data_IF_605168872606
#
_entry.id   IF_605168872606
#
_cell.length_a   1.000
_cell.length_b   1.000
_cell.length_c   1.000
_cell.angle_alpha   90.00
_cell.angle_beta   90.00
_cell.angle_gamma   90.00
#
_symmetry.space_group_name_H-M   'P 1'
#
loop_
_entity.id
_entity.type
_entity.pdbx_description
1 polymer ?
#
# COMPACT_ATOMS: atom_id res chain seq x y z
N UNK A 1 -12.97 28.40 13.31
CA UNK A 1 -11.32 28.96 12.73
C UNK A 1 -11.18 28.43 11.31
N UNK A 2 -11.12 28.69 10.20
CA UNK A 2 -11.33 28.35 8.62
C UNK A 2 -9.86 28.06 8.86
N UNK A 3 -9.38 26.48 8.61
CA UNK A 3 -8.14 26.00 8.15
C UNK A 3 -7.88 26.11 6.78
N UNK A 4 -7.32 27.27 6.62
CA UNK A 4 -6.82 27.38 5.25
C UNK A 4 -5.76 26.70 5.23
N UNK A 5 -5.48 25.98 3.73
CA UNK A 5 -4.87 24.87 3.30
C UNK A 5 -3.20 25.15 3.03
N UNK A 6 -2.34 24.63 3.27
CA UNK A 6 -1.10 25.51 2.85
C UNK A 6 -0.94 25.30 1.17
N UNK A 7 -0.13 26.43 0.92
CA UNK A 7 -0.64 27.03 -0.50
C UNK A 7 0.11 25.68 -1.40
N UNK A 8 1.15 25.07 -0.42
CA UNK A 8 1.64 23.95 -1.29
C UNK A 8 1.00 22.60 -1.41
N UNK A 9 -0.45 22.30 -0.52
CA UNK A 9 -0.90 21.16 -0.64
C UNK A 9 -2.02 21.11 -2.04
N UNK A 10 -1.83 21.88 -2.87
CA UNK A 10 -3.44 22.33 -4.03
C UNK A 10 -3.34 20.33 -4.56
N UNK A 11 -4.59 20.17 -4.99
CA UNK A 11 -4.99 18.63 -5.91
C UNK A 11 -4.39 18.27 -7.44
N UNK A 12 -3.26 19.30 -7.33
CA UNK A 12 -2.74 19.14 -8.76
C UNK A 12 -1.16 19.72 -8.51
N UNK A 13 -0.94 19.39 -7.28
CA UNK A 13 0.88 19.46 -6.88
C UNK A 13 1.24 18.12 -6.02
N UNK A 14 1.76 17.57 -6.73
CA UNK A 14 2.72 16.24 -5.90
C UNK A 14 4.03 16.22 -5.56
N UNK A 15 4.40 15.66 -4.03
CA UNK A 15 5.46 15.57 -3.18
C UNK A 15 5.75 14.19 -3.55
N UNK A 16 6.68 13.91 -3.97
CA UNK A 16 8.05 12.47 -4.14
C UNK A 16 6.94 11.36 -4.30
N UNK A 17 6.37 11.52 -5.27
CA UNK A 17 4.91 10.09 -5.43
C UNK A 17 5.35 8.93 -5.79
N UNK A 18 5.33 8.26 -5.11
CA UNK A 18 6.04 6.65 -5.19
C UNK A 18 5.25 5.45 -6.27
N UNK A 19 4.26 6.24 -6.39
CA UNK A 19 3.76 5.15 -7.34
C UNK A 19 2.65 5.73 -8.24
N UNK A 20 1.96 5.27 -9.32
CA UNK A 20 0.71 5.79 -10.43
C UNK A 20 0.62 5.02 -11.26
N UNK A 21 -0.86 4.13 -11.20
CA UNK A 21 -1.56 3.71 -12.45
C UNK A 21 -2.27 3.96 -12.90
N UNK A 22 -3.02 3.05 -13.90
CA UNK A 22 -4.21 3.67 -14.94
C UNK A 22 -5.16 2.40 -14.85
N UNK A 23 -6.19 2.50 -14.11
CA UNK A 23 -7.44 1.88 -13.92
C UNK A 23 -8.08 1.23 -15.21
N UNK A 24 -8.48 -0.01 -15.50
CA UNK A 24 -9.29 -0.32 -16.40
C UNK A 24 -9.73 0.42 -17.43
N UNK A 25 -10.37 1.26 -16.46
CA UNK A 25 -11.46 2.23 -16.97
C UNK A 25 -10.92 3.90 -17.55
N UNK A 26 -9.20 3.92 -17.44
CA UNK A 26 -8.34 4.91 -17.46
C UNK A 26 -8.24 6.40 -16.32
N UNK A 27 -8.62 5.93 -15.49
CA UNK A 27 -8.42 7.11 -14.46
C UNK A 27 -7.35 6.46 -14.17
N UNK A 28 -6.49 8.11 -14.11
CA UNK A 28 -4.77 7.76 -13.50
C UNK A 28 -5.01 8.07 -12.12
N UNK A 29 -4.40 7.23 -11.16
CA UNK A 29 -4.19 7.26 -9.87
C UNK A 29 -2.72 7.51 -9.01
N UNK A 30 -2.40 7.97 -8.38
CA UNK A 30 -1.55 8.48 -7.77
C UNK A 30 -0.94 8.24 -6.45
N UNK A 31 0.13 7.30 -5.60
CA UNK A 31 0.19 7.85 -4.25
C UNK A 31 0.96 9.00 -4.38
N UNK A 32 0.57 9.95 -3.79
CA UNK A 32 1.48 11.56 -3.25
C UNK A 32 1.88 11.52 -2.03
N UNK A 33 3.08 10.49 -2.07
CA UNK A 33 3.54 10.04 -0.62
C UNK A 33 4.33 10.87 0.53
N UNK A 34 4.97 12.08 0.22
CA UNK A 34 5.51 13.41 1.02
C UNK A 34 3.66 13.97 1.45
N UNK A 35 2.64 14.25 0.38
CA UNK A 35 1.80 14.91 0.96
C UNK A 35 0.42 13.81 2.09
N UNK A 36 0.80 12.66 1.73
CA UNK A 36 0.25 11.76 2.52
C UNK A 36 -1.07 11.53 2.09
N UNK A 37 -1.39 11.54 1.36
CA UNK A 37 -2.61 11.44 0.30
C UNK A 37 -2.53 10.38 -0.69
N UNK A 38 -3.34 10.06 -1.42
CA UNK A 38 -3.92 9.57 -2.91
C UNK A 38 -4.50 10.80 -3.72
N UNK A 39 -4.04 10.95 -4.94
CA UNK A 39 -5.03 11.84 -5.67
C UNK A 39 -5.38 10.75 -6.82
N UNK A 40 -6.81 11.16 -7.84
CA UNK A 40 -7.65 10.60 -8.32
C UNK A 40 -8.03 11.48 -9.32
N UNK A 41 -7.52 11.20 -10.99
CA UNK A 41 -7.98 11.84 -11.75
C UNK A 41 -9.51 11.27 -12.74
N UNK A 42 -10.78 11.64 -13.27
CA UNK A 42 -11.09 10.60 -13.94
C UNK A 42 -10.67 9.99 -15.23
N UNK A 43 -9.97 10.87 -15.87
CA UNK A 43 -9.23 10.41 -17.06
C UNK A 43 -7.39 10.59 -16.77
N UNK A 44 -6.22 10.16 -17.41
CA UNK A 44 -4.65 10.98 -17.25
C UNK A 44 -4.88 12.19 -18.21
N UNK A 45 -4.84 13.32 -17.46
CA UNK A 45 -4.21 14.15 -17.63
C UNK A 45 -3.57 14.39 -18.95
N UNK A 46 -3.93 15.88 -19.74
CA UNK A 46 -2.92 16.17 -21.40
C UNK A 46 -1.47 16.63 -20.82
N UNK A 47 -1.03 16.47 -21.61
CA UNK A 47 1.03 17.69 -21.47
C UNK A 47 0.44 18.79 -20.69
N UNK A 48 0.87 19.09 -19.78
CA UNK A 48 0.76 21.16 -19.48
C UNK A 48 -0.59 20.81 -18.71
N UNK A 49 -1.21 20.21 -18.46
CA UNK A 49 -2.39 20.25 -17.50
C UNK A 49 -2.31 20.47 -16.27
N UNK A 50 -3.05 21.48 -15.22
CA UNK A 50 -2.98 22.23 -14.35
C UNK A 50 -4.51 21.36 -13.08
N UNK A 51 -5.22 20.72 -13.81
CA UNK A 51 -6.49 20.25 -13.25
C UNK A 51 -6.36 19.68 -12.25
N UNK A 52 -6.69 19.80 -11.20
CA UNK A 52 -6.88 19.58 -9.83
C UNK A 52 -7.82 17.66 -9.92
N UNK A 53 -7.25 16.93 -9.38
CA UNK A 53 -7.79 15.84 -9.52
C UNK A 53 -9.05 15.51 -8.55
N UNK A 54 -9.84 14.83 -9.79
CA UNK A 54 -10.91 14.68 -9.19
C UNK A 54 -11.30 13.92 -8.08
N UNK A 55 -11.19 13.02 -6.91
CA UNK A 55 -11.04 12.63 -5.76
C UNK A 55 -9.20 12.62 -5.23
N UNK A 56 -9.67 13.03 -3.93
CA UNK A 56 -8.53 13.26 -2.74
C UNK A 56 -9.26 11.83 -1.86
N UNK A 57 -7.71 11.00 -1.52
CA UNK A 57 -8.27 10.00 -0.81
C UNK A 57 -7.24 10.22 0.29
N UNK A 58 -7.78 10.06 2.26
CA UNK A 58 -7.00 10.31 3.10
C UNK A 58 -6.51 11.35 3.65
N UNK A 59 -7.76 12.72 3.36
CA UNK A 59 -7.55 13.70 3.66
C UNK A 59 -8.61 14.24 4.45
N UNK A 60 -8.57 15.10 4.87
CA UNK A 60 -10.02 16.08 5.34
C UNK A 60 -10.62 17.31 4.57
N UNK A 61 -9.85 17.59 3.30
CA UNK A 61 -9.81 18.49 2.61
C UNK A 61 -9.05 18.60 1.31
N UNK A 62 -9.25 19.11 0.09
CA UNK A 62 -8.62 18.83 -1.38
C UNK A 62 -7.01 19.79 -1.19
N UNK A 63 -7.12 20.53 0.14
CA UNK A 63 -5.80 21.54 0.36
C UNK A 63 -5.21 20.88 1.01
N UNK A 64 -5.50 19.84 2.03
CA UNK A 64 -4.96 18.97 3.14
C UNK A 64 -3.70 17.94 2.61
N UNK A 65 -2.89 17.84 2.99
CA UNK A 65 -1.42 16.87 3.22
C UNK A 65 -0.81 16.45 4.26
N UNK A 66 -1.62 17.07 5.14
CA UNK A 66 -0.64 16.35 6.40
C UNK A 66 -1.04 15.09 6.92
N UNK A 67 -0.10 14.31 7.76
CA UNK A 67 -0.42 13.05 8.30
C UNK A 67 -1.30 13.24 8.63
N UNK A 68 -2.14 11.79 8.29
CA UNK A 68 -3.61 11.54 9.02
C UNK A 68 -4.14 12.45 9.54
N UNK A 69 -4.08 13.45 7.91
CA UNK A 69 -5.11 14.55 7.97
C UNK A 69 -5.02 15.49 9.41
N UNK A 70 -3.96 15.75 10.02
CA UNK A 70 -3.92 16.38 11.14
C UNK A 70 -4.34 15.84 12.71
N UNK A 71 -4.63 14.42 12.46
CA UNK A 71 -5.51 13.51 13.17
C UNK A 71 -4.25 12.92 14.61
N UNK A 72 -4.39 12.88 16.08
CA UNK A 72 -3.25 12.24 16.65
C UNK A 72 -3.35 10.70 16.18
N UNK A 73 -4.39 9.99 15.85
CA UNK A 73 -4.17 8.78 15.26
C UNK A 73 -5.10 8.35 14.38
N UNK A 74 -4.65 7.79 13.50
CA UNK A 74 -5.20 7.15 12.19
C UNK A 74 -6.58 6.46 12.56
N UNK A 75 -7.68 6.72 11.35
CA UNK A 75 -8.85 6.27 10.80
C UNK A 75 -9.36 5.66 9.55
N UNK A 76 -10.22 5.09 9.29
CA UNK A 76 -10.71 4.66 7.85
C UNK A 76 -10.21 6.14 6.95
N UNK A 77 -10.20 7.05 7.48
CA UNK A 77 -10.35 8.61 6.52
C UNK A 77 -9.01 8.82 6.15
N UNK A 78 -8.03 8.41 6.82
CA UNK A 78 -6.74 9.10 6.94
C UNK A 78 -5.48 8.19 6.52
N UNK A 79 -4.49 8.42 5.80
CA UNK A 79 -3.40 8.16 5.00
C UNK A 79 -1.71 8.70 5.94
N UNK A 80 -0.93 8.20 5.58
CA UNK A 80 0.30 8.35 6.63
C UNK A 80 1.57 8.16 5.17
N UNK A 81 2.00 8.46 4.45
CA UNK A 81 3.08 8.14 3.52
C UNK A 81 2.67 7.11 2.54
N UNK A 82 1.30 7.09 1.86
CA UNK A 82 1.19 5.89 1.07
C UNK A 82 2.15 6.05 -0.12
N UNK A 83 2.61 4.22 -0.03
CA UNK A 83 3.51 4.64 -1.26
C UNK A 83 3.63 3.40 -2.60
N UNK A 84 2.23 2.63 -2.39
CA UNK A 84 1.70 1.96 -3.63
C UNK A 84 0.29 1.81 -3.67
N UNK A 85 -0.27 2.12 -4.84
CA UNK A 85 -1.50 1.77 -5.60
C UNK A 85 -2.02 1.01 -6.16
N UNK A 86 -2.99 -0.25 -6.12
CA UNK A 86 -3.53 -1.40 -6.47
C UNK A 86 -4.71 -0.84 -7.36
N UNK A 87 -5.62 -1.00 -8.49
CA UNK A 87 -7.49 -1.05 -8.19
C UNK A 87 -7.11 -1.68 -10.03
N UNK A 88 -8.37 -2.64 -9.78
CA UNK A 88 -9.04 -3.10 -10.87
C UNK A 88 -10.08 -2.01 -11.61
N UNK A 89 -10.85 -0.79 -10.90
CA UNK A 89 -11.25 -0.06 -11.37
C UNK A 89 -12.78 -0.45 -10.62
N UNK A 90 -12.96 -1.03 -9.72
CA UNK A 90 -14.28 -1.36 -8.60
C UNK A 90 -13.82 -1.30 -7.37
N UNK A 91 -12.22 -1.78 -7.07
CA UNK A 91 -11.62 -1.39 -5.51
C UNK A 91 -10.68 -0.72 -5.92
N UNK A 92 -9.77 -0.22 -4.88
CA UNK A 92 -8.72 0.85 -4.73
C UNK A 92 -8.00 0.12 -3.96
N UNK A 93 -6.64 -0.31 -3.11
CA UNK A 93 -5.78 -0.54 -2.62
C UNK A 93 -4.51 0.51 -2.40
N UNK A 94 -4.60 0.25 -1.13
CA UNK A 94 -3.50 1.81 -0.79
C UNK A 94 -2.50 1.30 0.19
N UNK A 95 -1.05 1.04 -0.11
CA UNK A 95 -0.34 0.69 1.21
C UNK A 95 -0.08 1.92 1.77
N UNK A 96 -0.54 1.85 2.80
CA UNK A 96 -0.87 3.08 4.11
C UNK A 96 0.64 2.95 5.02
N UNK A 97 2.33 3.18 4.51
CA UNK A 97 3.68 2.77 5.15
C UNK A 97 3.29 3.32 6.30
N UNK A 98 3.38 4.82 6.77
CA UNK A 98 3.86 5.48 8.22
C UNK A 98 2.63 4.62 9.13
N UNK A 99 1.40 4.10 8.69
CA UNK A 99 0.53 3.67 9.47
C UNK A 99 0.65 2.00 9.65
N UNK A 100 1.81 1.59 8.92
CA UNK A 100 2.04 0.14 9.10
C UNK A 100 0.79 -0.86 8.74
N UNK A 101 -0.24 -0.60 7.18
CA UNK A 101 -1.04 -1.32 7.28
C UNK A 101 -1.42 -1.00 5.56
N UNK A 102 -2.50 -1.89 5.30
CA UNK A 102 -2.96 -1.30 3.78
C UNK A 102 -4.39 -1.80 4.13
N UNK A 103 -5.02 -0.58 3.10
CA UNK A 103 -6.50 0.18 3.16
C UNK A 103 -7.51 -0.74 1.85
N UNK A 104 -8.27 -0.91 2.11
CA UNK A 104 -8.89 -1.27 0.69
C UNK A 104 -10.02 -0.42 0.73
N UNK A 105 -10.09 0.09 -0.41
CA UNK A 105 -11.61 0.94 -0.41
C UNK A 105 -12.84 0.50 -1.80
N UNK A 106 -13.80 0.86 -1.79
CA UNK A 106 -14.40 0.90 -2.77
C UNK A 106 -13.73 1.76 -3.78
N UNK A 107 -13.82 1.40 -5.16
CA UNK A 107 -13.75 2.54 -5.87
C UNK A 107 -14.05 4.27 -5.98
N UNK A 108 -13.42 5.34 -5.35
CA UNK A 108 -14.07 6.20 -5.14
C UNK A 108 -14.87 7.01 -6.34
N UNK A 109 -16.11 7.44 -5.42
CA UNK A 109 -16.86 8.31 -6.12
C UNK A 109 -17.30 9.80 -5.81
N UNK A 110 -17.01 9.89 -4.59
CA UNK A 110 -16.86 11.32 -4.18
C UNK A 110 -14.97 11.54 -3.27
N UNK A 111 -15.06 12.67 -2.79
CA UNK A 111 -13.94 12.75 -1.65
C UNK A 111 -13.47 12.13 -1.05
N UNK A 112 -12.34 12.38 -0.22
CA UNK A 112 -12.37 12.04 1.02
C UNK A 112 -13.47 10.13 2.12
N UNK A 113 -13.42 9.21 0.66
CA UNK A 113 -13.50 7.61 0.90
C UNK A 113 -13.33 7.31 2.42
N UNK A 114 -14.33 6.63 2.61
CA UNK A 114 -14.05 5.74 4.12
C UNK A 114 -13.35 4.76 3.69
N UNK A 115 -12.22 4.14 4.11
CA UNK A 115 -11.57 2.68 3.80
C UNK A 115 -13.13 1.75 4.21
N UNK A 116 -12.79 0.77 3.72
CA UNK A 116 -14.18 -0.76 3.89
C UNK A 116 -12.98 -1.72 4.78
N UNK A 117 -11.59 -1.79 4.32
CA UNK A 117 -11.39 -2.74 5.20
C UNK A 117 -9.62 -2.32 5.22
N UNK A 118 -9.15 -3.20 6.48
CA UNK A 118 -7.70 -3.18 6.95
C UNK A 118 -6.88 -4.45 6.79
N UNK A 119 -5.82 -4.08 6.68
CA UNK A 119 -5.27 -5.00 6.11
C UNK A 119 -3.72 -4.54 7.62
N UNK A 120 -2.80 -5.88 8.10
CA UNK A 120 -1.66 -5.72 8.78
C UNK A 120 -1.70 -4.93 10.20
N UNK A 121 -3.73 -4.43 10.36
CA UNK A 121 -3.58 -4.09 11.77
C UNK A 121 -5.05 -4.95 12.12
N UNK A 122 -5.29 -5.02 13.14
CA UNK A 122 -7.36 -5.43 13.44
C UNK A 122 -8.06 -4.19 13.49
N UNK A 123 -7.63 -3.09 13.40
CA UNK A 123 -9.10 -2.02 13.29
C UNK A 123 -7.90 -1.04 12.84
N UNK A 124 -8.74 0.25 12.24
CA UNK A 124 -8.29 1.48 11.52
C UNK A 124 -7.47 2.28 12.31
N UNK A 125 -7.39 2.31 13.88
CA UNK A 125 -6.98 2.83 14.84
C UNK A 125 -5.29 2.78 15.17
N UNK A 126 -5.11 1.12 14.95
CA UNK A 126 -3.72 0.59 15.31
C UNK A 126 -2.75 1.24 14.20
N UNK A 127 -1.34 1.42 14.58
CA UNK A 127 -0.41 1.96 13.43
C UNK A 127 1.04 1.65 13.81
N UNK A 128 1.05 0.87 14.93
CA UNK A 128 2.44 -0.02 15.50
C UNK A 128 3.01 -1.10 14.51
N UNK A 129 4.22 -0.86 14.27
CA UNK A 129 4.82 -2.19 13.11
C UNK A 129 4.33 -3.65 14.58
N UNK A 130 3.98 -4.74 13.23
CA UNK A 130 3.23 -5.52 13.59
C UNK A 130 2.44 -6.18 14.41
N UNK A 131 1.14 -5.08 14.19
CA UNK A 131 -0.31 -5.06 14.85
C UNK A 131 0.65 -4.45 16.48
N UNK A 132 1.23 -4.32 16.76
CA UNK A 132 1.90 -3.64 18.10
C UNK A 132 2.24 -5.29 18.89
N UNK A 133 2.57 -5.97 18.71
CA UNK A 133 2.86 -7.38 18.73
C UNK A 133 4.42 -7.44 19.31
N UNK A 134 5.26 -6.66 18.76
CA UNK A 134 6.45 -6.84 18.75
C UNK A 134 7.26 -7.93 18.45
N UNK A 135 6.53 -9.25 17.51
CA UNK A 135 7.02 -10.18 16.75
C UNK A 135 5.91 -10.23 15.58
N UNK A 136 6.84 -10.60 14.35
CA UNK A 136 5.90 -10.13 13.28
C UNK A 136 5.30 -11.90 12.74
N UNK A 137 4.18 -11.93 12.24
CA UNK A 137 2.82 -12.80 12.53
C UNK A 137 2.50 -12.77 10.71
N UNK A 138 1.20 -13.53 10.85
CA UNK A 138 0.65 -13.77 9.27
C UNK A 138 -0.27 -12.89 9.28
N UNK A 139 -0.13 -11.62 10.26
CA UNK A 139 -1.40 -11.00 10.50
C UNK A 139 -0.67 -9.25 9.77
N UNK A 140 0.55 -9.49 11.13
CA UNK A 140 0.95 -7.90 11.24
C UNK A 140 2.40 -7.26 10.00
N UNK A 141 1.92 -6.27 9.52
CA UNK A 141 3.18 -5.46 8.66
C UNK A 141 3.74 -4.67 9.33
N UNK A 142 5.23 -4.61 8.96
CA UNK A 142 6.42 -3.48 8.98
C UNK A 142 6.82 -3.05 7.91
N UNK A 143 6.12 -1.57 7.95
CA UNK A 143 7.26 -0.56 6.82
C UNK A 143 6.85 -0.92 5.44
N UNK A 144 5.35 -1.80 5.12
CA UNK A 144 4.99 -2.23 4.10
C UNK A 144 5.13 -1.19 2.68
N UNK A 145 5.99 -1.93 1.24
CA UNK A 145 6.36 -0.66 0.48
C UNK A 145 5.27 -0.78 -0.78
N UNK A 146 4.89 -2.29 -0.78
CA UNK A 146 4.42 -2.67 -2.59
C UNK A 146 3.15 -3.37 -2.64
N UNK A 147 2.28 -3.47 -2.93
CA UNK A 147 1.08 -4.27 -3.30
C UNK A 147 1.04 -4.75 -4.86
N UNK A 148 0.31 -6.08 -5.21
CA UNK A 148 -0.33 -6.64 -6.32
C UNK A 148 -1.11 -7.09 -5.66
N UNK A 149 -2.18 -7.47 -6.66
CA UNK A 149 -3.67 -8.35 -6.84
C UNK A 149 -3.45 -8.67 -8.24
N UNK A 150 -3.93 -9.85 -8.33
CA UNK A 150 -4.36 -10.93 -9.87
C UNK A 150 -5.33 -11.13 -9.81
N UNK A 151 -5.54 -11.09 -11.18
CA UNK A 151 -7.55 -11.60 -11.57
C UNK A 151 -7.92 -12.34 -10.56
N UNK A 152 -7.28 -13.22 -10.37
CA UNK A 152 -8.19 -14.48 -9.18
C UNK A 152 -8.18 -13.94 -8.02
N UNK A 153 -8.19 -13.02 -7.41
CA UNK A 153 -7.77 -12.10 -6.10
C UNK A 153 -6.70 -12.55 -4.97
N UNK A 154 -5.60 -13.36 -5.61
CA UNK A 154 -4.76 -13.25 -5.23
C UNK A 154 -3.97 -12.21 -5.08
N UNK A 155 -3.68 -11.75 -3.19
CA UNK A 155 -2.80 -10.78 -3.24
C UNK A 155 -1.40 -10.54 -2.49
N UNK A 156 -0.72 -10.00 -3.01
CA UNK A 156 0.47 -9.49 -2.47
C UNK A 156 1.38 -8.34 -2.17
N UNK A 157 1.37 -8.77 -0.44
CA UNK A 157 2.25 -7.30 -0.21
C UNK A 157 3.67 -7.57 0.72
N UNK A 158 4.63 -6.67 -0.31
CA UNK A 158 6.15 -6.37 0.79
C UNK A 158 5.74 -5.83 1.91
N UNK A 159 6.28 -6.62 2.72
CA UNK A 159 6.26 -6.54 4.07
C UNK A 159 8.02 -5.94 4.63
N UNK A 160 8.57 -4.91 4.54
CA UNK A 160 9.77 -4.60 3.67
C UNK A 160 10.37 -4.93 5.23
N UNK A 161 10.19 -4.09 6.15
CA UNK A 161 11.19 -4.41 7.34
C UNK A 161 11.12 -5.55 8.16
N UNK A 162 10.06 -6.27 7.50
CA UNK A 162 10.08 -7.64 7.88
C UNK A 162 10.60 -8.68 7.18
N UNK A 163 11.48 -8.24 6.06
CA UNK A 163 12.58 -8.86 5.14
C UNK A 163 11.31 -10.52 4.11
N UNK A 164 9.86 -10.04 3.80
CA UNK A 164 9.44 -10.78 3.47
C UNK A 164 8.13 -10.23 2.76
N UNK A 165 7.60 -11.23 1.68
CA UNK A 165 6.10 -11.26 1.26
C UNK A 165 5.34 -11.75 1.69
N UNK A 166 4.24 -11.43 2.58
CA UNK A 166 2.96 -11.82 2.49
C UNK A 166 2.10 -11.86 1.37
N UNK A 167 1.46 -13.17 1.56
CA UNK A 167 0.45 -13.49 0.46
C UNK A 167 -0.66 -14.09 0.93
N UNK A 168 -1.81 -13.40 0.48
CA UNK A 168 -3.62 -14.04 0.78
C UNK A 168 -4.06 -14.43 -0.82
N UNK A 169 -4.51 -15.38 -0.37
CA UNK A 169 -4.76 -16.92 -1.85
C UNK A 169 -6.11 -16.35 -2.38
N UNK A 170 -7.06 -15.80 -1.41
CA UNK A 170 -7.71 -14.46 -2.03
C UNK A 170 -8.38 -13.29 -1.44
N UNK A 171 -9.04 -12.33 -2.26
CA UNK A 171 -9.23 -11.13 -1.95
C UNK A 171 -9.64 -10.86 -0.35
N UNK A 172 -9.14 -9.70 0.47
CA UNK A 172 -9.67 -10.11 1.83
C UNK A 172 -10.45 -9.45 2.19
N UNK A 173 -11.52 -10.60 2.71
CA UNK A 173 -13.11 -9.88 3.42
C UNK A 173 -13.17 -9.70 4.50
N UNK A 174 -12.23 -9.39 5.14
CA UNK A 174 -12.12 -9.19 6.87
C UNK A 174 -10.86 -8.24 7.34
N UNK A 175 -11.04 -7.58 8.29
CA UNK A 175 -10.10 -6.73 8.75
C UNK A 175 -8.84 -7.55 9.67
N UNK A 176 -8.23 -7.12 9.29
CA UNK A 176 -7.03 -8.05 9.89
C UNK A 176 -6.68 -9.19 9.38
N UNK A 177 -7.60 -10.01 8.33
CA UNK A 177 -7.25 -11.48 7.59
C UNK A 177 -6.03 -11.79 7.76
N UNK A 178 -5.67 -12.58 8.05
CA UNK A 178 -4.36 -13.24 8.29
C UNK A 178 -3.38 -13.55 7.09
N UNK A 179 -2.45 -13.83 6.24
CA UNK A 179 -2.01 -14.19 5.25
C UNK A 179 -1.84 -15.61 4.95
N UNK A 180 -1.83 -16.37 4.14
CA UNK A 180 -2.21 -17.80 3.78
C UNK A 180 -0.51 -18.29 3.63
N UNK A 181 0.52 -17.51 2.70
CA UNK A 181 1.45 -17.50 2.82
C UNK A 181 2.91 -17.05 3.22
N UNK A 182 4.09 -17.22 3.21
CA UNK A 182 4.93 -16.24 3.44
C UNK A 182 6.08 -16.72 2.21
N UNK A 183 6.75 -15.60 1.93
CA UNK A 183 8.33 -16.04 1.31
C UNK A 183 9.20 -14.89 1.69
N UNK A 184 10.55 -15.33 1.42
CA UNK A 184 11.49 -15.08 2.30
C UNK A 184 12.04 -15.17 3.38
N UNK A 185 10.91 -16.02 4.43
CA UNK A 185 11.26 -16.46 5.71
C UNK A 185 10.70 -17.98 5.81
N UNK A 186 11.11 -18.74 6.44
CA UNK A 186 10.96 -20.20 6.72
C UNK A 186 9.20 -20.47 7.65
N UNK A 187 9.10 -19.23 8.55
CA UNK A 187 7.48 -19.05 8.96
C UNK A 187 7.08 -17.76 9.40
N UNK A 188 6.20 -17.40 9.49
CA UNK A 188 5.30 -15.84 9.82
C UNK A 188 5.94 -15.13 11.06
N UNK A 189 6.68 -15.87 11.88
CA UNK A 189 7.30 -15.29 12.53
C UNK A 189 8.94 -14.65 12.57
N UNK A 190 9.29 -15.41 11.38
CA UNK A 190 10.73 -14.81 10.81
C UNK A 190 10.97 -13.22 10.13
N UNK A 191 11.89 -12.44 10.90
CA UNK A 191 11.50 -11.26 10.25
C UNK A 191 13.55 -10.83 9.76
N UNK A 192 14.52 -11.40 9.87
CA UNK A 192 15.81 -11.67 9.85
C UNK A 192 16.04 -11.61 8.21
N UNK A 193 17.21 -10.60 8.11
CA UNK A 193 17.39 -10.28 6.85
C UNK A 193 17.92 -11.76 6.24
N UNK A 194 17.54 -12.09 5.00
CA UNK A 194 18.14 -13.20 3.87
C UNK A 194 17.85 -14.66 5.27
N UNK A 195 16.63 -14.57 6.34
CA UNK A 195 16.42 -15.53 6.72
C UNK A 195 17.03 -16.22 8.05
N UNK A 196 17.96 -15.23 8.28
CA UNK A 196 19.02 -14.97 9.34
C UNK A 196 20.38 -15.58 8.47
N UNK A 197 20.66 -16.13 6.93
CA UNK A 197 21.31 -16.67 6.33
C UNK A 197 21.83 -15.33 5.28
N UNK A 198 22.62 -16.15 4.32
CA UNK A 198 23.56 -15.45 3.04
C UNK A 198 22.10 -15.38 1.91
N UNK A 199 22.13 -14.56 1.19
CA UNK A 199 21.30 -14.66 0.22
C UNK A 199 21.15 -15.76 -1.09
N UNK A 200 19.78 -16.23 -0.79
CA UNK A 200 19.73 -18.06 -1.87
C UNK A 200 17.87 -17.53 -2.21
N UNK A 201 17.66 -18.55 -3.26
CA UNK A 201 16.55 -18.38 -3.73
C UNK A 201 15.67 -18.09 -2.98
N UNK A 202 15.21 -18.34 -2.06
CA UNK A 202 14.22 -18.22 -1.18
C UNK A 202 13.84 -17.56 0.02
N UNK A 203 14.95 -16.19 -0.04
CA UNK A 203 15.01 -15.37 1.04
C UNK A 203 15.18 -14.21 0.56
N UNK A 204 14.52 -13.41 1.39
CA UNK A 204 14.80 -11.44 0.67
C UNK A 204 15.80 -10.54 2.26
N UNK A 205 15.89 -9.63 1.76
CA UNK A 205 16.47 -8.38 2.51
C UNK A 205 15.59 -7.15 1.78
N UNK A 206 15.17 -6.63 2.53
CA UNK A 206 14.19 -5.49 2.14
C UNK A 206 13.90 -5.41 0.92
N UNK A 207 12.81 -6.64 1.09
CA UNK A 207 11.89 -6.45 -0.77
C UNK A 207 10.97 -5.05 -0.61
N UNK A 208 11.23 -4.52 -1.90
CA UNK A 208 10.30 -3.11 -1.82
C UNK A 208 9.44 -2.88 -2.72
N UNK A 209 9.18 -4.06 -3.76
CA UNK A 209 8.13 -4.17 -5.18
C UNK A 209 7.67 -5.35 -5.40
N UNK A 210 6.41 -5.79 -5.35
CA UNK A 210 5.85 -7.51 -5.49
C UNK A 210 4.66 -6.57 -7.22
N UNK A 211 5.05 -7.91 -8.40
CA UNK A 211 4.12 -7.83 -9.35
C UNK A 211 3.69 -9.42 -10.04
N UNK A 212 2.48 -9.60 -9.96
CA UNK A 212 2.13 -10.95 -10.50
C UNK A 212 2.22 -10.93 -11.97
N UNK A 213 2.82 -11.88 -12.36
CA UNK A 213 2.64 -12.13 -14.13
C UNK A 213 1.98 -13.61 -14.27
N UNK A 214 0.94 -13.68 -14.91
CA UNK A 214 0.38 -14.72 -14.80
C UNK A 214 0.41 -15.46 -13.41
N UNK A 215 1.30 -17.41 -13.57
CA UNK A 215 1.53 -17.54 -12.18
C UNK A 215 2.56 -17.13 -11.79
N UNK A 216 3.59 -16.28 -11.99
CA UNK A 216 4.67 -15.50 -11.50
C UNK A 216 4.04 -14.57 -10.23
N UNK A 217 5.01 -14.62 -9.26
CA UNK A 217 5.26 -13.27 -8.28
C UNK A 217 6.63 -13.23 -8.58
N UNK A 218 6.90 -11.61 -9.12
CA UNK A 218 8.17 -11.28 -9.20
C UNK A 218 8.23 -10.21 -8.37
N UNK A 219 9.34 -10.07 -7.40
CA UNK A 219 9.57 -9.61 -6.09
C UNK A 219 11.47 -8.82 -6.71
N UNK A 220 11.02 -7.48 -5.69
CA UNK A 220 12.20 -6.79 -5.94
C UNK A 220 12.92 -6.88 -4.66
N UNK A 221 14.70 -7.42 -4.73
CA UNK A 221 14.78 -7.77 -3.28
C UNK A 221 15.94 -7.02 -3.00
N UNK A 222 15.74 -5.59 -2.69
CA UNK A 222 16.55 -4.34 -3.18
C UNK A 222 17.69 -4.49 -2.41
N UNK A 223 17.98 -4.74 -1.35
CA UNK A 223 19.55 -4.80 -0.13
C UNK A 223 20.31 -5.96 -1.17
N UNK A 224 19.78 -7.20 -1.54
CA UNK A 224 20.26 -7.72 -2.05
C UNK A 224 20.81 -7.17 -3.41
N UNK A 225 19.86 -6.31 -4.31
CA UNK A 225 20.28 -5.82 -5.85
C UNK A 225 19.98 -6.70 -6.77
N UNK A 226 18.71 -7.77 -6.60
CA UNK A 226 18.45 -8.64 -7.04
C UNK A 226 16.72 -9.04 -7.54
N UNK A 227 16.51 -9.31 -8.34
CA UNK A 227 14.99 -9.49 -9.03
C UNK A 227 14.97 -11.27 -8.63
N UNK A 228 13.80 -11.66 -7.79
CA UNK A 228 13.46 -13.30 -7.92
C UNK A 228 11.88 -13.60 -8.44
N UNK A 229 11.56 -14.22 -9.06
CA UNK A 229 10.84 -14.77 -9.83
C UNK A 229 10.22 -16.21 -9.07
N UNK A 230 9.25 -16.40 -8.71
CA UNK A 230 8.24 -17.25 -8.01
C UNK A 230 7.38 -17.64 -8.37
N UNK A 231 6.90 -18.99 -8.88
CA UNK A 231 6.40 -19.36 -8.90
C UNK A 231 5.00 -20.72 -8.76
N UNK A 232 4.12 -20.27 -8.42
CA UNK A 232 2.99 -21.38 -8.07
C UNK A 232 2.97 -22.67 -8.87
N UNK A 233 2.90 -23.63 -8.16
CA UNK A 233 2.96 -24.83 -8.63
C UNK A 233 2.22 -25.69 -9.21
N UNK A 234 0.97 -25.20 -8.55
CA UNK A 234 -0.64 -25.19 -9.36
C UNK A 234 -1.52 -23.84 -9.94
#
# INVERSE_FOLDING_TARGET
MTVGGAPDCKANLLKEPEDAIITPRGQLVVADTENNRVLIWDQVPEPGSTTDATFVVGQASKGACTRNAGRTAPDEFTLSGPTSVWSDGVQLVVVDRGNQRVLIFDFPTADFPAAKRVIGQSNFNDSLPDAGLGIATNVGLSSPRSIDVRDSGQMAVADTENNRVLIWDTFPATDGQAADQVIGQDDFTGSGLNAGGSPAANTLSSPTGVRFDGRNLIVVDSDNSRVLVFRSTN
#
